data_IF_643533875290
#
_entry.id   IF_643533875290
#
_cell.length_a   1.000
_cell.length_b   1.000
_cell.length_c   1.000
_cell.angle_alpha   90.00
_cell.angle_beta   90.00
_cell.angle_gamma   90.00
#
_symmetry.space_group_name_H-M   'P 1'
#
loop_
_entity.id
_entity.type
_entity.pdbx_description
1 polymer ?
#
# COMPACT_ATOMS: atom_id res chain seq x y z
N UNK A 1 9.36 18.52 -15.20
CA UNK A 1 10.32 17.66 -14.25
C UNK A 1 8.99 16.63 -13.46
N UNK A 2 8.32 17.30 -12.62
CA UNK A 2 7.36 16.99 -11.93
C UNK A 2 6.19 16.56 -12.41
N UNK A 3 5.65 17.82 -13.31
CA UNK A 3 4.61 17.71 -13.65
C UNK A 3 4.16 16.93 -15.01
N UNK A 4 5.58 16.25 -15.44
CA UNK A 4 5.20 15.48 -16.60
C UNK A 4 4.78 13.65 -15.96
N UNK A 5 5.29 13.81 -14.74
CA UNK A 5 4.85 12.25 -13.96
C UNK A 5 3.85 12.26 -13.28
N UNK A 6 2.75 13.20 -13.75
CA UNK A 6 1.77 13.17 -12.88
C UNK A 6 0.75 11.64 -12.74
N UNK A 7 0.41 10.79 -13.77
CA UNK A 7 -0.07 9.61 -13.52
C UNK A 7 0.72 8.54 -12.99
N UNK A 8 1.83 8.63 -13.56
CA UNK A 8 2.91 7.45 -12.63
C UNK A 8 3.15 7.44 -11.35
N UNK A 9 2.74 8.54 -10.52
CA UNK A 9 3.17 9.39 -9.15
C UNK A 9 1.57 8.51 -9.13
N UNK A 10 0.77 8.90 -9.18
CA UNK A 10 -0.79 8.60 -9.32
C UNK A 10 -0.71 6.79 -9.23
N UNK A 11 -0.13 6.41 -9.67
CA UNK A 11 -0.79 4.89 -10.09
C UNK A 11 0.56 4.20 -8.97
N UNK A 12 1.45 4.28 -8.76
CA UNK A 12 2.55 3.94 -7.60
C UNK A 12 1.85 4.13 -6.17
N UNK A 13 1.29 5.23 -6.17
CA UNK A 13 0.85 5.38 -4.33
C UNK A 13 -0.89 4.53 -4.72
N UNK A 14 -1.57 4.97 -5.29
CA UNK A 14 -2.79 4.39 -5.69
C UNK A 14 -2.78 2.87 -4.95
N UNK A 15 -1.63 1.96 -5.84
CA UNK A 15 -1.54 0.81 -5.86
C UNK A 15 -0.94 0.43 -4.28
N UNK A 16 0.24 0.92 -3.89
CA UNK A 16 1.08 0.99 -2.35
C UNK A 16 -0.17 1.50 -1.07
N UNK A 17 -1.39 1.84 -1.48
CA UNK A 17 -2.29 2.61 -0.68
C UNK A 17 -3.62 1.57 -0.47
N UNK A 18 -4.00 1.15 -1.67
CA UNK A 18 -5.21 0.51 -1.66
C UNK A 18 -6.19 1.67 -1.79
N UNK A 19 -5.99 2.65 -2.45
CA UNK A 19 -6.98 4.23 -2.23
C UNK A 19 -6.78 4.90 -3.43
N UNK A 20 -7.94 5.31 -3.83
CA UNK A 20 -7.86 6.82 -5.02
C UNK A 20 -6.91 7.85 -4.67
N UNK A 21 -6.12 8.27 -5.49
CA UNK A 21 -5.55 9.51 -5.65
C UNK A 21 -5.98 10.37 -6.41
N UNK A 22 -5.44 11.42 -6.11
CA UNK A 22 -5.71 12.80 -6.43
C UNK A 22 -4.52 13.42 -6.78
N UNK A 23 -3.89 14.73 -7.66
CA UNK A 23 -3.09 15.20 -7.53
C UNK A 23 -2.98 16.64 -7.96
N UNK A 24 -2.34 17.85 -7.78
CA UNK A 24 -2.44 18.84 -7.66
C UNK A 24 -1.36 19.56 -7.74
N UNK A 25 -0.62 19.93 -9.37
CA UNK A 25 1.07 20.47 -9.56
C UNK A 25 0.60 22.63 -8.69
N UNK A 26 1.35 22.56 -7.70
CA UNK A 26 1.76 23.51 -7.49
C UNK A 26 3.23 24.25 -7.91
N UNK A 27 3.08 25.54 -8.40
CA UNK A 27 4.17 26.58 -9.33
C UNK A 27 4.98 27.14 -7.58
N UNK A 28 6.18 26.31 -7.69
CA UNK A 28 7.14 27.33 -6.52
C UNK A 28 8.16 27.94 -7.04
N UNK A 29 8.23 28.59 -7.69
CA UNK A 29 9.18 29.59 -7.96
C UNK A 29 9.70 28.95 -9.63
N UNK A 30 10.87 28.50 -9.73
CA UNK A 30 11.75 27.99 -10.93
C UNK A 30 11.29 26.30 -10.87
N UNK A 31 10.96 25.61 -9.89
CA UNK A 31 10.17 24.47 -9.81
C UNK A 31 8.58 24.08 -9.63
N UNK A 32 8.40 22.68 -10.03
CA UNK A 32 6.67 22.54 -9.88
C UNK A 32 6.71 21.73 -8.42
N UNK A 33 6.11 21.83 -7.71
CA UNK A 33 5.77 20.97 -6.45
C UNK A 33 4.26 20.20 -6.99
N UNK A 34 3.80 18.76 -6.09
CA UNK A 34 3.20 18.52 -6.14
C UNK A 34 2.26 17.83 -4.86
N UNK A 35 0.98 18.24 -4.56
CA UNK A 35 0.46 18.59 -4.11
C UNK A 35 -0.70 16.87 -3.94
N UNK A 36 -0.72 15.79 -3.27
CA UNK A 36 -0.93 14.76 -3.25
C UNK A 36 -2.25 14.29 -2.24
N UNK A 37 -3.41 14.18 -2.66
CA UNK A 37 -4.30 13.43 -1.72
C UNK A 37 -5.32 12.46 -1.85
N UNK A 38 -6.17 11.85 -1.20
CA UNK A 38 -7.53 11.12 -1.57
C UNK A 38 -8.44 11.51 -2.47
N UNK A 39 -8.34 10.69 -3.40
CA UNK A 39 -9.46 10.77 -4.95
C UNK A 39 -11.01 11.10 -3.93
N UNK A 40 -11.22 10.82 -3.08
CA UNK A 40 -12.60 10.57 -2.25
C UNK A 40 -13.03 11.92 -1.45
N UNK A 41 -11.67 12.35 -1.04
CA UNK A 41 -11.33 13.75 -0.21
C UNK A 41 -11.28 15.21 -0.99
N UNK A 42 -11.92 15.97 -0.61
CA UNK A 42 -11.34 17.31 -0.89
C UNK A 42 -9.90 17.63 -0.62
N UNK A 43 -9.52 18.10 -1.51
CA UNK A 43 -7.80 18.65 -1.08
C UNK A 43 -7.96 19.18 -0.10
N UNK A 44 -8.64 20.19 0.42
CA UNK A 44 -9.06 21.34 1.87
C UNK A 44 -9.53 20.51 2.67
N UNK A 45 -9.90 18.92 2.68
CA UNK A 45 -10.56 18.40 3.77
C UNK A 45 -10.05 17.08 4.34
N UNK A 46 -8.82 16.90 4.00
CA UNK A 46 -8.06 15.43 4.75
C UNK A 46 -6.56 15.84 4.67
N UNK A 47 -5.86 14.80 4.38
CA UNK A 47 -4.52 14.67 4.49
C UNK A 47 -4.15 14.96 3.27
N UNK A 48 -2.85 16.01 3.11
CA UNK A 48 -2.08 16.34 2.01
C UNK A 48 -1.18 16.20 2.45
N UNK A 49 -0.37 15.02 1.51
CA UNK A 49 1.04 14.90 1.24
C UNK A 49 2.00 16.23 -0.02
N UNK A 50 2.41 17.00 0.16
CA UNK A 50 3.14 17.69 -0.61
C UNK A 50 4.77 17.36 -0.73
N UNK A 51 4.96 17.23 -2.03
CA UNK A 51 6.52 16.64 -2.70
C UNK A 51 6.76 17.93 -3.08
N UNK A 52 7.91 18.28 -2.85
CA UNK A 52 9.27 19.24 -3.59
C UNK A 52 10.57 18.79 -3.58
N UNK A 53 11.13 19.49 -4.81
CA UNK A 53 13.15 19.38 -4.74
C UNK A 53 12.82 20.02 -3.61
N UNK A 54 14.28 19.31 -3.31
CA UNK A 54 15.40 20.20 -2.36
C UNK A 54 16.70 20.26 -2.83
N UNK A 55 16.85 21.13 -3.45
CA UNK A 55 18.27 20.86 -4.06
C UNK A 55 18.04 20.05 -5.43
N UNK A 56 19.52 19.75 -6.07
CA UNK A 56 19.43 18.62 -7.37
C UNK A 56 19.29 17.64 -7.13
N UNK A 57 19.45 16.83 -5.74
CA UNK A 57 19.60 15.55 -5.84
C UNK A 57 19.00 15.18 -4.82
N UNK A 58 17.85 15.66 -3.84
CA UNK A 58 16.77 15.45 -2.88
C UNK A 58 15.29 15.79 -2.67
N UNK A 59 14.40 15.01 -2.68
CA UNK A 59 12.92 15.46 -2.11
C UNK A 59 12.84 16.02 -0.79
N UNK A 60 11.86 16.75 -0.61
CA UNK A 60 11.35 16.91 0.66
C UNK A 60 10.04 16.19 0.68
N UNK A 61 9.47 16.21 1.21
CA UNK A 61 8.25 15.27 1.75
C UNK A 61 7.61 15.79 2.69
N UNK A 62 6.00 16.82 3.01
CA UNK A 62 5.51 17.14 3.92
C UNK A 62 4.15 16.85 3.84
N UNK A 63 3.79 15.89 4.70
CA UNK A 63 2.30 15.09 5.32
C UNK A 63 1.56 16.35 6.21
N UNK A 64 0.55 17.38 5.79
CA UNK A 64 0.04 18.33 6.77
C UNK A 64 -1.64 17.96 6.09
N UNK A 65 -2.53 18.84 6.64
CA UNK A 65 -3.76 18.62 6.85
C UNK A 65 -4.79 19.81 6.30
N UNK A 66 -5.84 20.01 5.16
CA UNK A 66 -6.27 20.88 4.67
C UNK A 66 -7.13 22.20 5.68
N UNK A 67 -7.48 23.44 5.80
CA UNK A 67 -7.64 24.50 5.99
C UNK A 67 -9.06 24.07 6.81
N UNK A 68 -9.92 22.52 6.17
CA UNK A 68 -11.24 22.04 6.73
C UNK A 68 -11.51 20.44 6.87
N UNK A 69 -10.06 19.86 7.27
CA UNK A 69 -9.78 18.84 7.87
C UNK A 69 -10.59 18.61 8.82
N UNK A 70 -10.96 19.69 9.55
CA UNK A 70 -11.19 19.04 11.28
C UNK A 70 -12.37 17.85 10.89
N UNK A 71 -13.39 17.43 10.49
CA UNK A 71 -13.22 16.02 10.43
C UNK A 71 -12.70 14.80 10.80
N UNK A 72 -12.17 14.71 9.65
CA UNK A 72 -10.72 13.67 9.24
C UNK A 72 -10.09 13.75 10.89
N UNK A 73 -9.49 15.18 11.07
CA UNK A 73 -8.81 15.02 12.37
C UNK A 73 -9.80 14.35 13.61
N UNK A 74 -10.91 14.97 13.97
CA UNK A 74 -11.75 14.05 14.73
C UNK A 74 -11.65 13.05 14.32
N UNK A 75 -12.04 12.42 13.48
CA UNK A 75 -12.00 10.94 13.09
C UNK A 75 -10.86 10.24 13.52
N UNK A 76 -9.69 10.89 13.45
CA UNK A 76 -8.44 9.95 13.32
C UNK A 76 -8.00 10.15 14.32
N UNK A 77 -8.62 11.23 15.53
CA UNK A 77 -8.48 11.18 17.04
C UNK A 77 -8.64 10.01 17.68
N UNK A 78 -10.04 9.46 17.18
CA UNK A 78 -11.08 8.85 17.58
C UNK A 78 -10.52 7.16 17.25
N UNK A 79 -9.78 7.22 16.44
CA UNK A 79 -9.14 5.85 15.60
C UNK A 79 -8.76 4.71 16.92
N UNK A 80 -9.21 3.35 16.68
CA UNK A 80 -8.86 2.41 17.57
C UNK A 80 -7.23 2.35 17.57
N UNK A 81 -6.68 1.84 18.84
CA UNK A 81 -5.20 1.53 19.38
C UNK A 81 -4.80 0.96 18.29
N UNK A 82 -5.29 -0.05 17.69
CA UNK A 82 -5.21 -0.80 16.40
C UNK A 82 -4.31 -0.29 15.42
N UNK A 83 -5.11 0.15 14.82
CA UNK A 83 -5.36 0.87 13.24
C UNK A 83 -4.05 2.13 13.56
N UNK A 84 -3.96 2.60 14.90
CA UNK A 84 -2.60 3.46 15.49
C UNK A 84 -1.52 2.91 15.45
N UNK A 85 -1.32 1.58 16.13
CA UNK A 85 -0.33 1.01 16.29
C UNK A 85 0.09 0.52 14.57
N UNK A 86 -0.99 0.49 13.74
CA UNK A 86 -0.52 0.07 12.33
C UNK A 86 0.11 1.43 11.48
N UNK A 87 -0.65 2.16 12.07
CA UNK A 87 -0.38 3.66 11.09
C UNK A 87 0.92 4.10 11.47
N UNK A 88 1.45 3.70 13.01
CA UNK A 88 2.72 4.16 13.57
C UNK A 88 4.14 2.83 12.75
N UNK A 89 3.26 1.69 12.59
CA UNK A 89 4.27 0.90 11.77
C UNK A 89 4.80 1.02 10.42
N UNK A 90 3.83 1.40 9.70
CA UNK A 90 3.76 2.17 8.43
C UNK A 90 5.07 3.06 8.48
N UNK A 91 4.53 4.15 9.47
CA UNK A 91 5.81 5.51 9.02
C UNK A 91 7.00 4.93 9.72
N UNK A 92 7.10 3.98 10.42
CA UNK A 92 8.75 3.24 10.95
C UNK A 92 9.02 2.35 9.54
N UNK A 93 7.95 1.87 8.82
CA UNK A 93 8.45 1.07 7.74
C UNK A 93 9.20 1.97 6.66
N UNK A 94 9.36 3.54 6.96
CA UNK A 94 10.11 4.99 6.03
C UNK A 94 11.50 4.10 5.75
N UNK A 95 12.08 4.16 4.54
CA UNK A 95 13.42 3.82 4.44
C UNK A 95 14.55 4.71 5.22
N UNK A 96 14.88 4.23 6.05
CA UNK A 96 16.36 4.81 7.17
C UNK A 96 16.78 5.80 6.78
N UNK A 97 17.20 5.94 5.46
CA UNK A 97 17.84 6.89 4.77
C UNK A 97 16.93 8.40 4.66
N UNK A 98 15.71 8.14 4.77
CA UNK A 98 14.76 9.45 4.65
C UNK A 98 14.95 10.13 5.79
N UNK A 99 15.40 11.04 6.02
CA UNK A 99 15.11 11.81 7.55
C UNK A 99 13.97 12.42 7.80
N UNK A 100 13.03 11.61 8.78
CA UNK A 100 11.68 11.72 9.14
C UNK A 100 11.77 12.61 10.50
N UNK A 101 11.07 13.59 10.15
CA UNK A 101 10.85 14.58 11.64
C UNK A 101 9.30 14.98 11.59
N UNK A 102 8.64 15.02 12.86
CA UNK A 102 7.37 14.90 13.78
C UNK A 102 7.48 16.17 14.33
N UNK A 103 6.83 17.36 13.94
CA UNK A 103 7.51 18.79 14.89
C UNK A 103 6.67 18.37 16.19
N UNK A 104 7.69 18.11 17.38
CA UNK A 104 6.84 18.95 18.33
C UNK A 104 6.46 16.81 19.19
N UNK A 105 6.72 15.84 17.85
CA UNK A 105 6.50 14.12 18.52
C UNK A 105 7.66 13.55 18.19
N UNK A 106 7.47 12.27 18.50
CA UNK A 106 8.79 11.21 18.54
C UNK A 106 7.80 10.26 17.29
N UNK A 107 8.63 9.22 17.00
CA UNK A 107 8.30 8.67 15.94
C UNK A 107 7.67 7.58 16.15
N UNK A 108 7.84 6.38 17.80
CA UNK A 108 6.77 5.71 18.47
C UNK A 108 5.78 6.37 19.29
N UNK A 109 5.79 7.52 19.22
CA UNK A 109 4.50 8.45 20.00
C UNK A 109 3.81 9.35 19.69
N UNK A 110 3.95 9.56 18.27
CA UNK A 110 3.19 10.40 17.31
C UNK A 110 1.90 10.15 17.54
N UNK A 111 0.44 11.44 17.27
CA UNK A 111 -0.67 11.48 17.17
C UNK A 111 -0.86 12.46 16.30
N UNK A 112 -2.11 12.81 15.52
CA UNK A 112 -3.13 13.69 14.59
C UNK A 112 -3.76 14.16 15.89
N UNK A 113 -3.28 15.28 16.69
CA UNK A 113 -4.41 15.97 17.82
C UNK A 113 -5.40 17.19 17.12
N UNK A 114 -4.47 17.85 16.07
CA UNK A 114 -4.94 18.91 15.77
C UNK A 114 -4.41 19.17 14.28
N UNK A 115 -5.10 20.32 13.57
CA UNK A 115 -4.57 20.80 12.16
C UNK A 115 -3.25 21.50 11.94
N UNK A 116 -2.46 21.17 12.90
CA UNK A 116 -0.95 22.13 13.08
C UNK A 116 0.04 20.84 13.27
N UNK A 117 -0.64 19.54 13.15
CA UNK A 117 0.08 17.85 13.00
C UNK A 117 1.04 18.29 11.45
N UNK A 118 2.39 17.90 11.74
CA UNK A 118 3.52 17.99 10.30
C UNK A 118 3.74 16.48 10.75
N UNK A 119 4.53 16.20 9.49
CA UNK A 119 5.33 14.99 9.36
C UNK A 119 6.15 15.13 8.06
N UNK A 120 7.07 15.72 8.40
CA UNK A 120 8.81 16.24 7.42
C UNK A 120 9.13 14.78 7.06
N UNK A 121 9.57 14.59 5.41
CA UNK A 121 10.63 13.31 5.36
C UNK A 121 11.80 14.18 3.95
N UNK A 122 12.73 14.07 3.95
CA UNK A 122 13.86 14.37 3.30
C UNK A 122 14.66 12.72 2.72
N UNK A 123 14.32 12.70 1.61
CA UNK A 123 14.96 11.48 0.56
C UNK A 123 16.29 12.35 -0.35
N UNK A 124 17.30 11.68 0.14
CA UNK A 124 18.64 11.74 -0.76
C UNK A 124 18.29 10.96 -2.05
N UNK A 125 18.76 10.97 -3.57
CA UNK A 125 18.77 10.32 -4.55
C UNK A 125 20.63 10.48 -4.64
N UNK A 126 21.15 9.17 -5.61
CA UNK A 126 21.76 8.86 -6.33
C UNK A 126 22.33 9.99 -7.41
N UNK A 127 20.55 10.18 -8.38
CA UNK A 127 20.61 11.03 -9.33
C UNK A 127 20.06 12.17 -9.35
N UNK A 128 19.61 13.03 -10.57
CA UNK A 128 19.04 14.10 -9.79
C UNK A 128 17.50 14.07 -9.21
N UNK A 129 16.77 14.87 -8.38
CA UNK A 129 15.34 14.78 -8.15
C UNK A 129 14.94 14.85 -9.71
N UNK A 130 14.97 15.22 -10.67
CA UNK A 130 14.45 15.38 -11.63
C UNK A 130 14.11 13.75 -12.14
N UNK A 131 15.01 13.17 -11.97
CA UNK A 131 15.09 12.05 -13.08
C UNK A 131 13.16 10.84 -12.15
N UNK A 132 12.74 10.41 -12.89
CA UNK A 132 12.05 9.76 -13.27
C UNK A 132 11.87 8.51 -11.71
N UNK A 133 13.25 7.62 -11.76
CA UNK A 133 13.71 7.01 -10.55
C UNK A 133 13.79 7.19 -9.31
N UNK A 134 13.92 8.21 -9.15
CA UNK A 134 14.30 9.36 -8.04
C UNK A 134 12.86 9.76 -7.40
N UNK A 135 11.84 10.01 -8.17
CA UNK A 135 10.58 10.58 -8.11
C UNK A 135 9.95 8.65 -7.28
N UNK A 136 9.72 7.87 -8.40
CA UNK A 136 9.11 6.55 -8.06
C UNK A 136 9.73 6.33 -6.55
N UNK A 137 11.33 6.10 -6.24
CA UNK A 137 11.82 5.91 -4.89
C UNK A 137 11.10 6.85 -3.69
N UNK A 138 10.98 8.08 -3.90
CA UNK A 138 10.32 8.80 -3.38
C UNK A 138 8.70 8.52 -2.90
N UNK A 139 7.99 8.03 -3.77
CA UNK A 139 6.85 7.85 -3.73
C UNK A 139 6.94 6.89 -2.66
N UNK A 140 7.32 5.64 -3.22
CA UNK A 140 7.33 4.03 -2.78
C UNK A 140 7.81 4.23 -1.14
N UNK A 141 9.01 4.56 -1.39
CA UNK A 141 9.79 4.73 0.18
C UNK A 141 9.41 5.46 1.58
N UNK A 142 8.69 6.70 1.26
CA UNK A 142 7.87 7.77 1.60
C UNK A 142 6.69 8.23 1.29
N UNK A 143 6.39 8.78 0.54
CA UNK A 143 4.44 8.87 0.59
C UNK A 143 3.61 7.70 0.56
N UNK A 144 4.24 6.46 0.19
CA UNK A 144 2.96 5.32 0.02
C UNK A 144 2.87 5.08 1.51
N UNK A 145 4.19 5.36 2.45
CA UNK A 145 3.91 4.69 4.03
C UNK A 145 2.80 5.70 4.54
N UNK A 146 3.06 7.10 4.20
CA UNK A 146 2.77 8.20 4.80
C UNK A 146 1.59 8.06 4.61
N UNK A 147 0.76 8.25 3.80
CA UNK A 147 -0.72 8.15 2.64
C UNK A 147 -1.30 6.82 3.27
N UNK A 148 -0.83 5.11 3.55
CA UNK A 148 -0.93 4.40 4.16
C UNK A 148 -1.20 4.03 5.65
N UNK A 149 -0.93 5.15 6.02
CA UNK A 149 -0.75 5.95 7.71
C UNK A 149 -2.05 6.76 7.47
N UNK A 150 -1.89 6.86 7.12
CA UNK A 150 -3.79 8.18 7.08
C UNK A 150 -4.38 7.68 6.62
N UNK A 151 -4.65 6.41 5.61
CA UNK A 151 -5.34 6.05 4.68
C UNK A 151 -6.03 4.82 6.35
N UNK A 152 -5.36 4.11 7.27
CA UNK A 152 -5.57 3.65 8.04
C UNK A 152 -6.39 4.37 9.22
N UNK A 153 -5.88 5.68 9.71
CA UNK A 153 -6.22 6.29 11.14
C UNK A 153 -7.94 7.04 10.42
N UNK A 154 -7.98 6.74 9.04
CA UNK A 154 -9.21 7.34 8.41
C UNK A 154 -10.30 6.28 8.40
N UNK A 155 -9.67 4.94 8.46
CA UNK A 155 -10.61 3.66 7.75
C UNK A 155 -11.02 3.82 6.75
N UNK A 156 -9.86 4.03 5.73
CA UNK A 156 -10.14 3.56 4.20
C UNK A 156 -10.80 2.36 3.76
N UNK A 157 -11.70 1.67 3.08
CA UNK A 157 -12.04 0.66 2.59
C UNK A 157 -11.84 -0.11 1.67
N UNK A 158 -10.73 -0.76 0.88
CA UNK A 158 -10.26 -0.87 -0.43
C UNK A 158 -10.99 -1.38 -0.90
N UNK A 159 -11.86 -1.28 -2.46
CA UNK A 159 -12.46 -1.70 -3.36
C UNK A 159 -11.82 -3.13 -3.64
N UNK A 160 -12.51 -3.97 -3.67
CA UNK A 160 -11.88 -5.24 -4.38
C UNK A 160 -12.73 -5.91 -5.34
N UNK A 161 -12.76 -6.21 -6.79
CA UNK A 161 -13.96 -7.02 -7.46
C UNK A 161 -13.36 -8.23 -7.49
N UNK A 162 -13.70 -9.19 -7.75
CA UNK A 162 -13.98 -10.80 -7.39
C UNK A 162 -14.90 -11.19 -8.32
N UNK A 163 -14.60 -12.43 -9.32
CA UNK A 163 -15.54 -13.15 -9.28
C UNK A 163 -15.67 -14.54 -10.04
N UNK A 164 -16.81 -15.03 -9.84
CA UNK A 164 -17.07 -16.31 -10.22
C UNK A 164 -18.25 -16.94 -11.49
N UNK A 165 -18.18 -17.75 -11.65
CA UNK A 165 -18.95 -18.34 -12.92
C UNK A 165 -20.04 -19.49 -12.47
N UNK A 166 -21.30 -19.56 -12.92
CA UNK A 166 -21.95 -20.31 -13.54
C UNK A 166 -23.24 -19.59 -13.78
N UNK A 167 -23.50 -19.95 -15.01
CA UNK A 167 -24.98 -20.39 -15.88
C UNK A 167 -24.64 -20.33 -17.49
N UNK A 168 -24.79 -20.63 -17.94
CA UNK A 168 -24.81 -21.79 -19.42
C UNK A 168 -25.03 -21.05 -20.66
N UNK A 169 -24.53 -19.40 -20.25
CA UNK A 169 -24.92 -18.77 -21.44
C UNK A 169 -23.50 -17.72 -21.60
N UNK A 170 -23.21 -17.79 -23.00
CA UNK A 170 -21.58 -16.52 -23.13
C UNK A 170 -22.33 -14.84 -22.92
N UNK A 171 -21.91 -14.45 -22.72
CA UNK A 171 -22.51 -12.43 -22.27
C UNK A 171 -23.94 -12.40 -21.67
N UNK A 172 -24.37 -13.37 -21.05
CA UNK A 172 -25.29 -12.81 -20.02
C UNK A 172 -25.59 -12.04 -18.44
N UNK A 173 -26.24 -10.88 -18.77
CA UNK A 173 -26.11 -9.90 -17.75
C UNK A 173 -26.74 -10.58 -16.15
N UNK A 174 -25.91 -11.28 -15.50
CA UNK A 174 -26.51 -12.00 -14.05
C UNK A 174 -26.31 -10.66 -12.82
N UNK A 175 -27.60 -10.14 -12.25
CA UNK A 175 -27.04 -9.11 -11.10
C UNK A 175 -27.33 -10.66 -9.58
N UNK A 176 -26.27 -10.09 -8.80
CA UNK A 176 -26.23 -11.09 -7.79
C UNK A 176 -26.04 -10.36 -6.02
N UNK A 177 -26.62 -10.75 -5.08
CA UNK A 177 -26.14 -10.14 -3.78
C UNK A 177 -25.36 -11.19 -2.73
N UNK A 178 -24.20 -10.82 -2.86
CA UNK A 178 -23.16 -11.56 -2.29
C UNK A 178 -22.47 -10.56 -0.82
N UNK A 179 -22.60 -11.73 0.25
CA UNK A 179 -22.07 -11.04 1.85
C UNK A 179 -19.74 -11.77 1.64
N UNK A 180 -19.63 -10.58 1.47
CA UNK A 180 -18.06 -10.88 1.40
C UNK A 180 -16.99 -10.31 3.45
N UNK A 181 -16.14 -11.27 3.54
CA UNK A 181 -15.38 -11.00 5.01
C UNK A 181 -14.29 -10.11 4.30
N UNK A 182 -13.77 -8.75 5.34
CA UNK A 182 -13.13 -7.36 4.92
C UNK A 182 -11.83 -8.29 4.56
N UNK A 183 -11.01 -7.86 4.10
CA UNK A 183 -9.40 -8.05 3.76
C UNK A 183 -8.92 -6.59 3.96
N UNK A 184 -7.59 -6.39 5.08
CA UNK A 184 -6.99 -5.16 5.46
C UNK A 184 -5.92 -5.09 4.14
N UNK A 185 -5.81 -3.84 3.31
CA UNK A 185 -4.79 -4.32 2.25
C UNK A 185 -3.20 -4.70 3.01
N UNK A 186 -3.24 -3.83 3.97
CA UNK A 186 -1.90 -3.32 4.63
C UNK A 186 -1.33 -4.88 5.07
N UNK A 187 -1.81 -5.51 5.62
CA UNK A 187 -1.34 -7.15 5.66
C UNK A 187 -0.85 -7.30 4.40
N UNK A 188 -1.27 -7.33 3.11
CA UNK A 188 -0.39 -7.27 1.78
C UNK A 188 1.02 -6.92 2.01
N UNK A 189 0.83 -5.54 1.86
CA UNK A 189 1.92 -4.81 1.85
C UNK A 189 3.06 -5.15 3.19
N UNK A 190 2.50 -5.27 4.39
CA UNK A 190 3.60 -5.95 5.59
C UNK A 190 4.01 -7.47 5.35
N UNK A 191 3.32 -7.96 4.90
CA UNK A 191 3.49 -9.38 4.21
C UNK A 191 4.70 -9.44 2.91
N UNK A 192 4.86 -8.63 2.12
CA UNK A 192 5.51 -8.45 1.17
C UNK A 192 7.13 -7.58 1.66
N UNK A 193 6.84 -6.57 2.62
CA UNK A 193 7.96 -6.10 3.20
C UNK A 193 8.46 -7.25 4.05
N UNK A 194 8.12 -7.78 4.86
CA UNK A 194 8.95 -8.98 5.50
C UNK A 194 9.05 -10.27 5.06
N UNK A 195 8.24 -10.83 4.56
CA UNK A 195 8.84 -11.81 3.43
C UNK A 195 9.38 -11.80 1.70
N UNK A 196 9.24 -10.74 1.64
CA UNK A 196 10.05 -10.23 0.22
C UNK A 196 8.91 -10.77 -0.66
N UNK A 197 9.84 -10.54 -2.03
CA UNK A 197 8.63 -11.02 -3.28
C UNK A 197 8.74 -12.03 -4.13
N UNK A 198 9.63 -13.20 -3.16
CA UNK A 198 9.69 -14.44 -3.76
C UNK A 198 8.69 -15.43 -3.30
N UNK A 199 8.37 -16.27 -3.89
CA UNK A 199 7.24 -17.66 -4.02
C UNK A 199 7.65 -18.16 -3.02
N UNK A 200 6.81 -18.34 -1.75
CA UNK A 200 7.22 -19.08 -0.57
C UNK A 200 7.28 -20.71 -0.86
N UNK A 201 6.27 -21.35 -2.50
CA UNK A 201 6.55 -22.55 -2.37
C UNK A 201 7.35 -23.11 -3.50
N UNK A 202 7.84 -22.10 -4.38
CA UNK A 202 8.77 -22.40 -5.44
C UNK A 202 9.79 -21.64 -5.73
N UNK A 203 9.89 -20.90 -4.90
CA UNK A 203 11.26 -19.53 -4.95
C UNK A 203 11.33 -18.82 -6.25
N UNK A 204 9.93 -18.75 -7.10
CA UNK A 204 9.75 -17.74 -7.83
C UNK A 204 10.12 -16.31 -7.77
N UNK A 205 10.94 -15.60 -8.55
CA UNK A 205 10.97 -13.92 -8.26
C UNK A 205 10.36 -13.79 -9.43
N UNK A 206 9.15 -13.21 -9.27
CA UNK A 206 8.59 -12.49 -10.83
C UNK A 206 9.23 -11.69 -11.82
N UNK A 207 9.80 -10.46 -11.24
CA UNK A 207 10.44 -9.48 -11.47
C UNK A 207 11.64 -9.55 -12.14
N UNK A 208 12.30 -11.24 -11.59
CA UNK A 208 13.56 -11.14 -11.98
C UNK A 208 13.50 -12.05 -13.59
N UNK A 209 12.35 -12.66 -13.86
CA UNK A 209 11.83 -13.48 -14.94
C UNK A 209 11.15 -11.85 -15.86
N UNK A 210 10.36 -11.32 -15.75
CA UNK A 210 9.67 -10.71 -16.80
C UNK A 210 9.83 -9.10 -16.26
N UNK A 211 10.84 -8.85 -15.59
CA UNK A 211 10.96 -7.12 -15.15
C UNK A 211 9.97 -6.25 -14.76
N UNK A 212 9.56 -4.92 -15.63
CA UNK A 212 8.58 -4.68 -15.10
C UNK A 212 6.87 -5.05 -14.82
N UNK A 213 7.12 -5.88 -15.69
CA UNK A 213 5.50 -6.94 -15.72
C UNK A 213 5.33 -7.98 -14.78
N UNK A 214 6.86 -7.79 -13.86
CA UNK A 214 7.08 -9.04 -12.78
C UNK A 214 6.18 -8.75 -11.42
N UNK A 215 5.58 -7.46 -11.01
CA UNK A 215 4.89 -7.06 -9.83
C UNK A 215 3.30 -7.94 -9.61
N UNK A 216 3.76 -9.13 -9.72
CA UNK A 216 2.50 -9.95 -10.05
C UNK A 216 2.50 -11.27 -9.31
N UNK A 217 3.21 -10.85 -7.60
CA UNK A 217 3.09 -11.91 -6.72
C UNK A 217 1.71 -11.52 -5.37
N UNK A 218 1.35 -12.48 -5.35
CA UNK A 218 0.10 -12.36 -4.07
C UNK A 218 0.51 -12.96 -2.83
N UNK A 219 -0.62 -12.39 -1.84
CA UNK A 219 -0.64 -12.88 -0.73
C UNK A 219 -1.69 -13.66 -0.74
N UNK A 220 -1.44 -14.50 0.13
CA UNK A 220 -1.95 -16.18 0.61
C UNK A 220 -2.44 -16.13 1.77
N UNK A 221 -3.48 -16.03 2.02
CA UNK A 221 -3.85 -16.68 3.66
C UNK A 221 -3.12 -17.98 4.45
N UNK A 222 -2.93 -18.29 4.89
CA UNK A 222 -2.41 -19.84 4.98
C UNK A 222 -3.91 -20.36 6.01
N UNK A 223 -4.79 -19.56 6.76
CA UNK A 223 -5.24 -20.40 7.42
C UNK A 223 -6.92 -19.17 6.37
N UNK A 224 -7.98 -19.65 5.51
CA UNK A 224 -9.01 -19.15 4.74
C UNK A 224 -9.41 -18.20 5.37
N UNK A 225 -10.13 -17.05 5.12
CA UNK A 225 -10.79 -16.16 5.96
C UNK A 225 -12.41 -16.74 5.77
N UNK A 226 -12.78 -17.59 4.37
CA UNK A 226 -13.84 -17.99 4.90
C UNK A 226 -14.26 -19.47 5.43
N UNK A 227 -12.91 -19.65 6.13
CA UNK A 227 -13.23 -20.87 7.48
C UNK A 227 -13.58 -20.32 8.81
N UNK A 228 -13.00 -19.18 9.09
CA UNK A 228 -13.06 -18.57 10.33
C UNK A 228 -15.00 -18.14 10.36
N UNK A 229 -15.34 -19.06 12.13
CA UNK A 229 -16.37 -18.53 12.95
C UNK A 229 -16.49 -16.64 12.89
N UNK A 230 -15.40 -16.36 13.44
CA UNK A 230 -15.93 -14.66 13.97
C UNK A 230 -14.43 -14.56 13.07
N UNK A 231 -14.10 -12.50 12.63
CA UNK A 231 -13.74 -12.03 12.41
C UNK A 231 -12.39 -11.76 13.76
N UNK A 232 -10.62 -11.88 13.16
CA UNK A 232 -9.82 -12.35 13.70
C UNK A 232 -8.39 -10.94 13.26
N UNK A 233 -7.66 -10.58 14.32
CA UNK A 233 -6.28 -10.48 13.75
C UNK A 233 -5.68 -11.24 12.62
N UNK A 234 -4.48 -11.01 12.00
CA UNK A 234 -3.74 -11.92 11.25
C UNK A 234 -2.41 -11.24 11.42
N UNK A 235 -1.29 -11.63 11.80
CA UNK A 235 -0.20 -11.50 11.47
C UNK A 235 0.54 -11.81 10.15
N UNK A 236 1.07 -10.68 9.52
CA UNK A 236 1.18 -10.89 8.17
C UNK A 236 3.05 -11.53 8.42
N UNK A 237 3.61 -12.11 9.37
CA UNK A 237 4.56 -12.79 9.76
C UNK A 237 4.09 -14.65 9.43
N UNK A 238 2.91 -14.89 10.20
CA UNK A 238 2.85 -15.93 10.08
C UNK A 238 1.88 -16.50 9.52
N UNK A 239 0.45 -15.54 9.71
CA UNK A 239 -0.43 -16.55 9.13
C UNK A 239 -0.70 -15.99 7.65
N UNK A 240 0.17 -15.09 6.81
CA UNK A 240 0.27 -14.60 5.57
C UNK A 240 1.66 -14.97 4.46
N UNK A 241 1.26 -15.42 3.46
CA UNK A 241 2.90 -16.19 2.84
C UNK A 241 2.94 -15.27 1.17
N UNK A 242 3.78 -14.74 0.58
CA UNK A 242 3.85 -14.18 -0.66
C UNK A 242 4.00 -15.73 -1.65
N UNK A 243 2.98 -15.77 -2.56
CA UNK A 243 2.66 -16.62 -3.90
C UNK A 243 2.63 -16.71 -5.25
N UNK A 244 3.45 -16.81 -6.14
CA UNK A 244 3.54 -16.52 -7.48
C UNK A 244 1.90 -17.02 -7.98
N UNK A 245 1.42 -16.50 -9.25
CA UNK A 245 0.00 -17.03 -9.65
C UNK A 245 -0.39 -18.41 -9.77
N UNK A 246 0.88 -18.68 -10.11
CA UNK A 246 0.63 -20.35 -10.34
C UNK A 246 0.46 -21.08 -9.05
N UNK A 247 1.56 -20.65 -8.25
CA UNK A 247 1.15 -21.93 -6.73
C UNK A 247 0.14 -21.37 -5.95
N UNK A 248 -0.13 -19.93 -5.90
CA UNK A 248 -1.43 -19.36 -5.47
C UNK A 248 -3.03 -19.94 -6.16
N UNK A 249 -2.71 -20.12 -7.45
CA UNK A 249 -3.64 -20.97 -7.95
C UNK A 249 -3.85 -22.20 -7.58
N UNK A 250 -2.72 -23.22 -7.54
CA UNK A 250 -2.20 -24.68 -7.52
C UNK A 250 -3.25 -24.91 -5.51
N UNK A 251 -2.71 -24.28 -4.75
CA UNK A 251 -3.29 -24.18 -3.35
C UNK A 251 -4.70 -24.35 -3.23
N UNK A 252 -5.46 -23.24 -3.76
CA UNK A 252 -6.74 -23.29 -4.32
C UNK A 252 -7.39 -24.13 -4.99
N UNK A 253 -6.64 -25.32 -5.79
CA UNK A 253 -7.54 -26.38 -6.41
C UNK A 253 -7.72 -27.31 -5.57
N UNK A 254 -7.41 -27.00 -4.34
CA UNK A 254 -8.57 -28.34 -3.62
C UNK A 254 -9.51 -27.38 -2.45
N UNK A 255 -10.38 -27.86 -2.38
CA UNK A 255 -11.87 -26.94 -1.90
C UNK A 255 -12.71 -27.86 -0.79
N UNK A 256 -12.80 -27.43 0.62
CA UNK A 256 -12.72 -26.25 0.84
C UNK A 256 -11.70 -25.79 1.05
N UNK A 257 -11.23 -26.93 2.12
CA UNK A 257 -9.58 -26.92 2.71
C UNK A 257 -7.82 -26.58 1.89
N UNK A 258 -7.56 -25.45 1.50
CA UNK A 258 -6.48 -25.13 0.39
C UNK A 258 -5.62 -26.11 0.81
N UNK A 259 -4.65 -26.65 -0.71
CA UNK A 259 -3.22 -27.45 -0.19
C UNK A 259 -2.32 -26.03 0.58
N UNK A 260 -1.64 -26.36 2.15
CA UNK A 260 -0.27 -25.72 2.47
C UNK A 260 0.52 -26.17 1.76
N UNK A 261 1.87 -24.92 1.85
CA UNK A 261 3.02 -24.72 1.14
C UNK A 261 3.63 -25.91 1.15
N UNK A 262 3.66 -26.50 1.83
CA UNK A 262 4.27 -27.62 2.18
C UNK A 262 4.09 -28.94 1.49
N UNK A 263 2.38 -28.73 1.53
CA UNK A 263 2.06 -30.16 0.05
C UNK A 263 1.82 -29.80 -1.31
N UNK A 264 2.15 -27.97 -1.12
CA UNK A 264 2.89 -27.92 -2.58
C UNK A 264 3.91 -28.25 -3.22
N UNK A 265 4.88 -27.72 -2.14
CA UNK A 265 6.18 -28.74 -2.67
C UNK A 265 6.65 -29.46 -2.67
N UNK A 266 5.95 -30.97 -1.96
CA UNK A 266 5.76 -32.15 -2.10
C UNK A 266 5.13 -32.73 -3.09
N UNK A 267 4.26 -31.71 -4.15
CA UNK A 267 3.74 -32.10 -4.92
C UNK A 267 4.35 -32.04 -6.43
N UNK A 268 5.00 -30.65 -6.40
CA UNK A 268 6.28 -30.21 -6.90
C UNK A 268 7.26 -31.30 -8.00
N UNK A 269 7.24 -31.76 -8.66
CA UNK A 269 8.50 -32.65 -9.39
C UNK A 269 9.64 -31.96 -9.19
N UNK A 270 10.60 -33.00 -9.24
CA UNK A 270 12.14 -31.85 -9.28
C UNK A 270 12.06 -31.60 -10.97
N UNK A 271 12.15 -30.43 -10.67
CA UNK A 271 12.49 -29.64 -11.91
C UNK A 271 13.84 -29.99 -12.18
N UNK A 272 13.94 -30.48 -13.48
CA UNK A 272 14.91 -31.30 -14.23
C UNK A 272 15.78 -29.89 -14.87
N UNK A 273 16.92 -29.32 -14.96
CA UNK A 273 17.44 -28.38 -15.04
C UNK A 273 17.25 -27.45 -16.60
#
# INVERSE_FOLDING_TARGET
>A
MLKNHTDLISSEIAEGTGAGIALATRPEGFRTGLDIWFSDLERNRGPVVELRPKGLKSHQVELRFGNFARPIIEQISEAPDEDIELARSLIESIKAEAKVAIPGQTMDGWLVSDGRFRMHATLRHAESSDNPEAMIATCREVIVPMMAAMAELIGYDVMVVEVDDDDNLEGAVTKREITRRERNPRNRLLCLRIHGHTCKSCGLIPSSLYGTAGSIIEVHHLQPLSSLGEPRKYDPRTDLAPLCPNCHRAVHTRKPTPYSILEIQSLMGEHVD
#
